data_IF_806954616693
#
_entry.id   IF_806954616693
#
_cell.length_a   1.000
_cell.length_b   1.000
_cell.length_c   1.000
_cell.angle_alpha   90.00
_cell.angle_beta   90.00
_cell.angle_gamma   90.00
#
_symmetry.space_group_name_H-M   'P 1'
#
loop_
_entity.id
_entity.type
_entity.pdbx_description
1 polymer ?
#
# COMPACT_ATOMS: atom_id res chain seq x y z
N UNK A 1 27.43 -2.75 -5.02
CA UNK A 1 27.00 -3.16 -6.36
C UNK A 1 27.67 -3.30 -7.70
N UNK A 2 28.12 -2.47 -7.79
CA UNK A 2 29.44 -1.95 -9.07
C UNK A 2 30.58 -3.14 -9.14
N UNK A 3 31.51 -2.59 -7.82
CA UNK A 3 32.51 -3.76 -7.71
C UNK A 3 31.83 -5.43 -7.57
N UNK A 4 31.05 -5.69 -7.55
CA UNK A 4 30.62 -7.39 -7.02
C UNK A 4 30.23 -7.29 -8.62
N UNK A 5 29.55 -6.48 -9.40
CA UNK A 5 29.31 -7.10 -11.12
C UNK A 5 30.58 -7.18 -11.55
N UNK A 6 31.50 -6.01 -11.28
CA UNK A 6 33.01 -5.89 -11.89
C UNK A 6 33.87 -7.21 -11.57
N UNK A 7 33.98 -7.37 -10.62
CA UNK A 7 34.54 -8.92 -9.97
C UNK A 7 34.06 -10.08 -10.44
N UNK A 8 32.57 -9.97 -11.03
CA UNK A 8 32.42 -11.41 -11.89
C UNK A 8 32.32 -11.29 -13.49
N UNK A 9 33.31 -9.59 -13.64
CA UNK A 9 33.59 -9.69 -15.03
C UNK A 9 32.30 -9.08 -16.01
N UNK A 10 31.68 -8.16 -15.56
CA UNK A 10 29.83 -8.31 -16.07
C UNK A 10 29.69 -6.57 -15.27
N UNK A 11 30.46 -6.01 -15.49
CA UNK A 11 30.29 -4.53 -14.89
C UNK A 11 29.91 -3.57 -15.63
N UNK A 12 29.37 -3.92 -17.05
CA UNK A 12 28.61 -3.29 -18.10
C UNK A 12 27.14 -3.17 -17.60
N UNK A 13 26.58 -4.02 -16.51
CA UNK A 13 25.63 -4.65 -16.53
C UNK A 13 25.08 -3.66 -15.17
N UNK A 14 26.26 -2.75 -14.90
CA UNK A 14 26.39 -1.55 -13.43
C UNK A 14 25.32 -0.42 -14.08
N UNK A 15 25.22 -0.20 -15.57
CA UNK A 15 24.49 1.09 -16.28
C UNK A 15 23.01 0.13 -16.28
N UNK A 16 22.66 -1.20 -16.29
CA UNK A 16 21.26 -1.60 -16.69
C UNK A 16 20.57 -1.58 -15.43
N UNK A 17 21.54 -1.81 -14.26
CA UNK A 17 20.89 -2.26 -12.58
C UNK A 17 20.60 -1.26 -12.03
N UNK A 18 21.51 -0.55 -12.12
CA UNK A 18 21.53 0.96 -10.95
C UNK A 18 20.49 2.01 -11.82
N UNK A 19 19.09 1.94 -10.24
CA UNK A 19 18.53 2.87 -10.65
C UNK A 19 18.20 4.77 -10.57
N UNK A 20 17.64 4.85 -11.13
CA UNK A 20 17.52 6.53 -11.05
C UNK A 20 16.90 6.98 -10.27
N UNK A 21 16.54 6.52 -9.55
CA UNK A 21 15.49 6.92 -8.19
C UNK A 21 15.99 6.86 -6.92
N UNK A 22 15.73 7.43 -5.79
CA UNK A 22 16.55 7.72 -4.80
C UNK A 22 16.07 6.31 -3.94
N UNK A 23 17.13 5.31 -3.30
CA UNK A 23 17.02 5.04 -2.23
C UNK A 23 16.13 4.85 -1.12
N UNK A 24 14.94 3.77 -1.56
CA UNK A 24 13.90 3.91 -0.20
C UNK A 24 12.44 4.51 -1.03
N UNK A 25 12.53 4.67 -2.31
CA UNK A 25 11.35 5.20 -3.14
C UNK A 25 10.49 4.19 -3.62
N UNK A 26 11.23 2.70 -3.68
CA UNK A 26 10.36 1.41 -3.66
C UNK A 26 10.75 0.70 -2.17
N UNK A 27 9.93 -0.01 -1.89
CA UNK A 27 10.24 -1.64 -1.22
C UNK A 27 11.89 -2.15 -1.66
N UNK A 28 12.67 -1.75 -0.74
CA UNK A 28 14.00 -2.79 -0.84
C UNK A 28 13.70 -4.38 -1.18
N UNK A 29 13.89 -4.95 -1.91
CA UNK A 29 14.24 -6.41 -2.38
C UNK A 29 15.97 -6.45 -1.88
N UNK A 30 15.77 -7.51 -0.97
CA UNK A 30 17.03 -8.14 -0.28
C UNK A 30 17.34 -9.73 -1.59
N UNK A 31 18.38 -9.51 -1.77
CA UNK A 31 18.87 -10.95 -2.20
C UNK A 31 20.15 -10.84 -2.25
N UNK A 32 21.04 -12.18 -1.75
CA UNK A 32 22.20 -12.28 -2.00
C UNK A 32 22.91 -12.57 -3.04
N UNK A 33 21.81 -13.40 -3.64
CA UNK A 33 22.75 -14.57 -4.98
C UNK A 33 21.82 -13.32 -6.23
N UNK A 34 21.14 -12.45 -6.21
CA UNK A 34 20.38 -11.86 -7.15
C UNK A 34 21.34 -11.46 -8.76
N UNK A 35 22.61 -10.85 -7.93
CA UNK A 35 23.43 -9.54 -8.89
C UNK A 35 24.50 -11.46 -9.61
N UNK A 36 24.69 -12.45 -8.53
CA UNK A 36 25.56 -13.08 -9.30
C UNK A 36 25.07 -14.12 -10.11
N UNK A 37 23.70 -14.22 -9.85
CA UNK A 37 23.04 -14.78 -10.96
C UNK A 37 22.46 -14.19 -12.20
N UNK A 38 22.39 -13.18 -12.74
CA UNK A 38 22.86 -12.31 -13.69
C UNK A 38 23.95 -12.37 -14.52
N UNK A 39 24.91 -12.61 -13.77
CA UNK A 39 25.71 -12.74 -14.54
C UNK A 39 27.02 -13.78 -14.71
N UNK A 40 26.20 -14.96 -15.02
CA UNK A 40 26.25 -16.83 -15.24
C UNK A 40 26.11 -16.30 -16.54
N UNK A 41 27.22 -17.68 -17.27
CA UNK A 41 27.09 -17.30 -18.87
C UNK A 41 25.88 -17.31 -19.36
N UNK A 42 25.19 -18.51 -18.83
CA UNK A 42 23.65 -18.53 -19.70
C UNK A 42 22.42 -17.72 -19.29
N UNK A 43 23.04 -16.59 -18.61
CA UNK A 43 21.79 -15.38 -18.51
C UNK A 43 21.94 -14.11 -18.92
N UNK A 44 20.90 -13.58 -20.01
CA UNK A 44 20.81 -12.25 -20.61
C UNK A 44 20.06 -11.53 -20.00
N UNK A 45 20.42 -10.03 -20.14
CA UNK A 45 20.05 -9.41 -19.21
C UNK A 45 19.50 -7.97 -20.72
N UNK A 46 17.99 -8.31 -20.90
CA UNK A 46 17.25 -7.51 -21.81
C UNK A 46 16.77 -6.42 -21.32
N UNK A 47 17.33 -4.73 -21.45
CA UNK A 47 16.07 -4.02 -21.07
C UNK A 47 14.90 -2.95 -22.01
N UNK A 48 15.40 -4.03 -23.31
CA UNK A 48 14.47 -3.03 -24.27
C UNK A 48 12.98 -3.68 -23.87
N UNK A 49 11.97 -2.56 -24.17
CA UNK A 49 10.64 -2.93 -23.63
C UNK A 49 10.05 -4.41 -25.07
N UNK A 50 9.11 -5.15 -24.58
CA UNK A 50 8.81 -6.15 -25.00
C UNK A 50 7.56 -5.47 -26.12
N UNK A 51 7.71 -5.77 -27.51
CA UNK A 51 6.84 -5.17 -28.49
C UNK A 51 5.70 -6.15 -28.75
N UNK A 52 5.94 -7.10 -28.65
CA UNK A 52 5.19 -8.46 -28.41
C UNK A 52 5.25 -9.87 -28.53
N UNK A 53 4.55 -10.57 -28.35
CA UNK A 53 4.78 -12.50 -28.29
C UNK A 53 4.24 -12.67 -29.32
N UNK A 54 4.99 -13.60 -30.27
CA UNK A 54 4.90 -14.49 -31.82
C UNK A 54 5.22 -15.78 -31.14
N UNK A 55 3.99 -16.73 -31.03
CA UNK A 55 3.69 -17.43 -30.32
C UNK A 55 5.26 -18.23 -29.24
N UNK A 56 5.96 -18.36 -29.40
CA UNK A 56 7.40 -18.44 -28.36
C UNK A 56 8.28 -17.90 -28.80
N UNK A 57 8.40 -16.97 -29.51
CA UNK A 57 9.24 -15.60 -29.63
C UNK A 57 8.79 -14.39 -28.84
N UNK A 58 9.97 -13.81 -28.24
CA UNK A 58 9.69 -12.34 -27.84
C UNK A 58 10.54 -11.32 -28.64
N UNK A 59 9.21 -10.87 -28.85
CA UNK A 59 10.63 -9.59 -29.89
C UNK A 59 10.30 -8.14 -29.03
N UNK A 60 11.55 -7.74 -29.07
CA UNK A 60 11.63 -6.36 -28.30
C UNK A 60 11.94 -5.19 -29.40
N UNK A 61 11.32 -3.95 -28.59
CA UNK A 61 11.19 -2.70 -29.52
C UNK A 61 12.38 -2.57 -30.41
N UNK A 62 13.97 -2.86 -29.39
CA UNK A 62 15.32 -3.03 -30.22
C UNK A 62 15.38 -3.62 -31.97
N UNK A 63 14.73 -4.80 -31.42
CA UNK A 63 15.10 -5.77 -32.92
C UNK A 63 14.84 -7.58 -32.65
N UNK A 64 15.33 -7.19 -30.89
CA UNK A 64 15.73 -8.64 -30.63
C UNK A 64 14.54 -9.42 -30.42
N UNK A 65 15.10 -10.64 -30.88
CA UNK A 65 13.69 -11.96 -30.78
C UNK A 65 14.44 -12.91 -30.10
N UNK A 66 13.81 -13.79 -29.26
CA UNK A 66 14.50 -14.55 -28.28
C UNK A 66 13.10 -15.57 -28.17
N UNK A 67 13.66 -16.87 -28.21
CA UNK A 67 12.78 -17.97 -28.61
C UNK A 67 12.66 -18.77 -26.56
N UNK A 68 11.60 -18.95 -26.94
CA UNK A 68 11.44 -19.47 -24.87
C UNK A 68 10.45 -20.78 -25.02
N UNK A 69 10.83 -21.79 -24.52
CA UNK A 69 9.96 -23.06 -23.89
C UNK A 69 8.92 -22.46 -22.79
N UNK A 70 9.43 -21.85 -21.86
CA UNK A 70 8.72 -21.21 -20.19
C UNK A 70 8.73 -19.78 -20.21
N UNK A 71 7.71 -19.16 -19.79
CA UNK A 71 7.37 -17.62 -19.82
C UNK A 71 6.78 -17.23 -18.53
N UNK A 72 7.72 -16.93 -17.57
CA UNK A 72 7.60 -16.36 -16.10
C UNK A 72 6.94 -14.97 -15.96
N UNK A 73 6.06 -15.09 -15.59
CA UNK A 73 5.28 -13.42 -16.06
C UNK A 73 5.15 -12.64 -13.79
N UNK A 74 6.82 -12.24 -13.46
CA UNK A 74 6.72 -11.57 -12.69
C UNK A 74 6.47 -9.92 -12.51
N UNK A 75 5.30 -9.67 -13.29
CA UNK A 75 4.86 -8.44 -13.55
C UNK A 75 4.13 -7.42 -12.21
N UNK A 76 4.44 -8.04 -11.10
CA UNK A 76 3.65 -7.70 -9.92
C UNK A 76 2.11 -8.08 -9.79
N UNK A 77 1.26 -6.79 -8.99
CA UNK A 77 -0.40 -7.23 -8.62
C UNK A 77 -0.76 -5.82 -8.57
N UNK A 78 -2.21 -6.51 -8.82
CA UNK A 78 -2.82 -4.91 -9.22
C UNK A 78 -3.29 -4.59 -7.60
N UNK A 79 -2.33 -3.33 -6.80
CA UNK A 79 -2.33 -3.06 -5.61
C UNK A 79 -3.50 -1.90 -4.90
N UNK A 80 -4.09 -1.23 -5.95
CA UNK A 80 -5.26 -0.07 -6.16
C UNK A 80 -6.48 -0.90 -5.71
N UNK A 81 -6.85 -1.86 -6.16
CA UNK A 81 -7.80 -2.77 -5.77
C UNK A 81 -8.79 -3.41 -4.47
N UNK A 82 -8.15 -2.13 -3.68
CA UNK A 82 -8.55 -2.08 -2.31
C UNK A 82 -9.59 -3.44 -1.91
N UNK A 83 -10.67 -3.27 -2.26
CA UNK A 83 -11.64 -4.57 -2.25
C UNK A 83 -11.53 -5.83 -2.67
N UNK A 84 -10.66 -5.57 -4.01
CA UNK A 84 -10.67 -6.74 -4.59
C UNK A 84 -12.13 -6.97 -5.01
N UNK A 85 -13.02 -8.29 -5.69
CA UNK A 85 -14.17 -7.99 -6.19
C UNK A 85 -15.63 -8.00 -5.21
N UNK A 86 -15.11 -7.43 -3.96
CA UNK A 86 -16.27 -6.69 -3.06
C UNK A 86 -17.16 -5.75 -3.46
N UNK A 87 -18.32 -5.87 -3.51
CA UNK A 87 -18.83 -5.01 -3.28
C UNK A 87 -19.34 -4.03 -2.23
N UNK A 88 -19.09 -3.12 -1.67
CA UNK A 88 -19.69 -2.70 -0.32
C UNK A 88 -20.15 -1.47 -0.43
N UNK A 89 -21.31 -1.24 -0.04
CA UNK A 89 -22.60 0.04 -0.16
C UNK A 89 -22.76 0.06 1.60
N UNK A 90 -22.37 1.81 1.12
CA UNK A 90 -22.82 2.32 3.08
C UNK A 90 -24.23 3.29 2.83
N UNK A 91 -24.16 3.98 3.64
CA UNK A 91 -25.36 4.97 3.79
C UNK A 91 -25.89 5.48 2.67
N UNK A 92 -27.43 5.80 2.10
CA UNK A 92 -28.01 6.06 0.99
C UNK A 92 -27.62 5.00 -0.15
N UNK A 93 -26.99 4.01 0.05
CA UNK A 93 -26.93 2.50 -1.03
C UNK A 93 -25.41 3.06 -1.71
N UNK A 94 -24.23 4.00 -1.62
CA UNK A 94 -23.49 4.66 -1.67
C UNK A 94 -22.45 3.12 -1.85
N UNK A 95 -21.49 3.34 -3.53
CA UNK A 95 -21.13 2.00 -3.59
C UNK A 95 -19.29 2.61 -2.95
N UNK A 96 -18.81 2.15 -2.26
CA UNK A 96 -17.64 2.40 -2.11
C UNK A 96 -16.18 2.54 -3.03
N UNK A 97 -16.57 1.35 -4.21
CA UNK A 97 -15.93 1.22 -5.41
C UNK A 97 -16.29 2.46 -5.83
N UNK A 98 -17.26 2.62 -6.14
CA UNK A 98 -17.28 3.98 -7.16
C UNK A 98 -17.14 5.06 -6.46
N UNK A 99 -17.09 5.47 -5.10
CA UNK A 99 -16.44 6.69 -4.18
C UNK A 99 -14.76 6.58 -4.51
N UNK A 100 -14.19 5.42 -4.80
CA UNK A 100 -12.58 5.54 -4.96
C UNK A 100 -12.27 5.55 -6.11
N UNK A 101 -13.19 4.52 -7.22
CA UNK A 101 -12.53 4.84 -8.49
C UNK A 101 -12.73 6.44 -9.21
N UNK A 102 -13.35 6.80 -8.46
CA UNK A 102 -13.58 8.66 -9.39
C UNK A 102 -12.51 9.42 -8.08
N UNK A 103 -12.14 8.69 -7.14
CA UNK A 103 -11.60 10.15 -5.99
C UNK A 103 -10.47 9.28 -5.55
N UNK A 104 -9.49 10.24 -4.38
CA UNK A 104 -8.86 9.45 -3.28
C UNK A 104 -9.08 8.59 -2.68
N UNK A 105 -8.63 7.21 -2.14
CA UNK A 105 -9.39 6.25 -1.64
C UNK A 105 -9.12 6.86 -0.08
N UNK A 106 -9.78 7.98 0.20
CA UNK A 106 -10.01 8.10 1.48
C UNK A 106 -10.43 7.29 2.86
N UNK A 107 -9.80 6.96 3.76
CA UNK A 107 -10.09 6.40 5.09
C UNK A 107 -9.47 7.52 6.13
N UNK A 108 -10.60 7.09 7.28
CA UNK A 108 -9.94 8.11 9.07
C UNK A 108 -8.86 6.88 9.33
N UNK A 109 -7.98 7.27 9.92
CA UNK A 109 -6.94 6.39 10.55
C UNK A 109 -6.56 5.28 9.90
N UNK A 110 -6.54 5.18 8.57
CA UNK A 110 -6.55 3.83 8.08
C UNK A 110 -7.61 2.40 8.27
N UNK A 111 -8.45 2.70 8.58
CA UNK A 111 -9.33 1.82 8.90
C UNK A 111 -10.90 1.75 8.72
N UNK A 112 -11.27 3.34 9.08
CA UNK A 112 -12.91 3.11 8.99
C UNK A 112 -13.12 4.22 7.67
N UNK A 113 -14.16 4.16 7.35
CA UNK A 113 -14.87 5.63 6.37
C UNK A 113 -16.22 6.37 6.94
N UNK A 114 -15.83 7.08 6.89
CA UNK A 114 -17.15 8.47 6.47
C UNK A 114 -18.35 7.70 5.31
N UNK A 115 -19.58 7.60 6.16
CA UNK A 115 -20.87 7.00 5.38
C UNK A 115 -20.76 5.37 5.38
N UNK A 116 -20.17 4.90 6.02
CA UNK A 116 -19.94 2.99 5.85
C UNK A 116 -20.02 2.77 7.30
N UNK A 117 -20.80 2.56 7.93
CA UNK A 117 -21.12 2.63 9.65
C UNK A 117 -20.51 1.19 9.84
N UNK A 118 -20.29 0.96 10.69
CA UNK A 118 -19.94 -0.52 11.55
C UNK A 118 -18.47 -1.00 10.51
N UNK A 119 -18.10 -0.73 9.37
CA UNK A 119 -17.13 -1.20 8.43
C UNK A 119 -15.94 -0.77 8.96
N UNK A 120 -14.60 -2.32 9.66
CA UNK A 120 -13.41 -1.85 9.16
C UNK A 120 -12.67 -2.55 8.62
N UNK A 121 -12.09 -1.55 7.73
CA UNK A 121 -11.03 -2.18 6.54
C UNK A 121 -9.61 -2.55 7.52
N UNK A 122 -8.75 -3.46 7.26
CA UNK A 122 -7.48 -3.41 7.11
C UNK A 122 -6.56 -3.90 5.73
N UNK A 123 -5.78 -3.06 6.62
CA UNK A 123 -4.44 -3.31 5.02
C UNK A 123 -5.58 -2.57 4.06
N UNK A 124 -5.91 -1.27 4.42
CA UNK A 124 -6.33 -0.59 3.51
C UNK A 124 -5.99 0.46 3.33
N UNK A 125 -6.67 1.71 2.47
CA UNK A 125 -5.50 2.77 1.87
C UNK A 125 -5.17 3.45 3.11
N UNK A 126 -3.77 3.78 2.82
CA UNK A 126 -2.92 4.53 3.97
C UNK A 126 -2.10 3.48 4.98
N UNK A 127 -2.45 2.46 4.72
CA UNK A 127 -1.81 1.58 6.02
C UNK A 127 -1.10 0.81 5.58
N UNK A 128 -0.38 0.84 4.58
CA UNK A 128 0.81 -0.17 4.40
C UNK A 128 2.21 0.82 4.43
N UNK A 129 3.01 -0.07 4.47
CA UNK A 129 4.42 0.40 4.87
C UNK A 129 5.57 0.01 3.70
N UNK A 130 6.11 0.58 3.13
CA UNK A 130 7.27 0.48 2.41
C UNK A 130 8.95 -0.20 2.97
N UNK A 131 9.05 -0.03 4.32
CA UNK A 131 9.64 -0.61 5.74
C UNK A 131 9.57 -0.89 6.81
N UNK A 132 8.03 -1.91 7.00
CA UNK A 132 7.84 -2.19 8.14
C UNK A 132 7.16 -3.21 7.52
N UNK A 133 6.61 -4.65 8.63
CA UNK A 133 6.07 -5.62 8.58
C UNK A 133 4.51 -5.18 8.46
N UNK A 134 3.68 -5.67 7.58
CA UNK A 134 2.05 -5.45 7.36
C UNK A 134 1.26 -6.60 8.57
N UNK A 135 2.41 -7.58 8.92
CA UNK A 135 1.63 -8.37 10.21
C UNK A 135 1.94 -6.93 11.24
N UNK A 136 2.78 -6.64 11.55
CA UNK A 136 3.04 -5.25 12.68
C UNK A 136 1.54 -4.39 12.62
N UNK A 137 1.15 -4.00 11.18
CA UNK A 137 0.00 -3.36 11.24
C UNK A 137 -1.27 -3.83 11.39
N UNK A 138 -1.63 -4.84 11.17
CA UNK A 138 -2.94 -6.17 11.34
C UNK A 138 -2.70 -6.46 13.12
N UNK A 139 -2.09 -6.93 13.42
CA UNK A 139 -1.48 -8.05 14.26
C UNK A 139 -0.97 -7.67 15.78
N UNK A 140 0.06 -6.56 15.58
CA UNK A 140 1.10 -6.66 16.41
C UNK A 140 0.41 -6.28 18.21
N UNK A 141 1.15 -7.42 18.80
CA UNK A 141 1.10 -7.47 19.86
C UNK A 141 2.12 -6.17 21.22
N UNK A 142 2.65 -5.76 20.40
CA UNK A 142 4.14 -5.00 21.19
C UNK A 142 3.31 -4.36 22.75
N UNK A 143 3.81 -5.04 23.55
CA UNK A 143 3.02 -5.05 24.88
C UNK A 143 2.83 -3.17 25.14
N UNK A 144 3.80 -2.35 25.19
CA UNK A 144 4.09 -1.06 25.08
C UNK A 144 2.98 -0.13 24.73
N UNK A 145 2.07 -0.79 23.56
CA UNK A 145 1.21 0.02 22.91
C UNK A 145 -0.07 -0.44 22.63
N UNK A 146 0.12 -2.00 22.12
CA UNK A 146 -1.32 -2.78 21.99
C UNK A 146 -2.40 -2.38 21.00
N UNK A 147 -1.68 -1.53 19.99
CA UNK A 147 -2.62 -0.90 18.76
C UNK A 147 -2.34 -0.96 17.26
N UNK A 148 -2.68 -2.04 17.18
CA UNK A 148 -2.79 -2.39 15.72
C UNK A 148 -4.26 -2.78 15.10
N UNK A 149 -4.57 -2.64 13.96
CA UNK A 149 -6.06 -2.18 13.56
C UNK A 149 -6.55 -3.56 13.89
N UNK A 150 -6.31 -4.71 14.11
CA UNK A 150 -7.26 -5.73 14.41
C UNK A 150 -7.46 -5.60 16.23
N UNK A 151 -6.31 -4.84 17.02
CA UNK A 151 -6.81 -4.15 18.02
C UNK A 151 -8.02 -3.25 18.25
N UNK A 152 -7.38 -2.04 17.35
CA UNK A 152 -8.57 -1.01 17.26
C UNK A 152 -10.01 -1.62 16.94
N UNK A 153 -10.44 -2.34 16.42
CA UNK A 153 -11.87 -2.86 15.99
C UNK A 153 -12.18 -3.48 17.03
N UNK A 154 -11.61 -4.34 17.93
CA UNK A 154 -12.21 -5.22 19.11
C UNK A 154 -12.62 -4.23 20.16
N UNK A 155 -11.85 -2.78 20.07
CA UNK A 155 -11.65 -2.41 21.54
C UNK A 155 -12.91 -1.73 21.28
N UNK A 156 -12.90 -0.54 19.70
CA UNK A 156 -14.12 -0.23 19.35
C UNK A 156 -15.37 -1.40 19.23
N UNK A 157 -15.58 -2.43 19.35
CA UNK A 157 -16.80 -3.08 19.21
C UNK A 157 -17.16 -3.41 20.55
N UNK A 158 -16.36 -3.74 21.73
CA UNK A 158 -16.42 -3.84 22.91
C UNK A 158 -16.88 -2.73 23.57
N UNK A 159 -16.29 -1.18 22.88
CA UNK A 159 -17.28 0.15 23.53
C UNK A 159 -18.08 -0.02 23.04
N UNK A 160 -18.78 0.05 21.75
CA UNK A 160 -19.79 -0.25 21.27
C UNK A 160 -21.04 -1.22 22.21
N UNK A 161 -20.71 -2.27 22.40
CA UNK A 161 -21.35 -3.18 23.48
C UNK A 161 -21.39 -2.40 25.03
N UNK A 162 -20.66 -1.85 25.23
CA UNK A 162 -20.42 -1.07 27.00
C UNK A 162 -21.75 -0.25 26.78
N UNK A 163 -21.61 0.88 25.60
CA UNK A 163 -22.50 1.97 25.73
C UNK A 163 -23.78 2.08 24.45
N UNK A 164 -23.80 0.83 24.27
CA UNK A 164 -25.50 0.38 23.25
C UNK A 164 -24.82 1.26 22.18
N UNK A 165 -24.07 1.21 21.21
CA UNK A 165 -24.03 2.18 20.11
C UNK A 165 -24.14 0.86 19.54
N UNK A 166 -25.12 1.32 18.15
CA UNK A 166 -25.51 0.30 17.20
C UNK A 166 -24.81 0.11 15.63
N UNK A 167 -24.24 2.10 15.66
CA UNK A 167 -23.91 2.38 14.28
C UNK A 167 -22.93 3.32 14.91
N UNK A 168 -21.79 3.02 14.53
CA UNK A 168 -20.53 3.98 14.64
C UNK A 168 -19.16 4.16 13.08
N UNK A 169 -18.83 5.46 13.27
CA UNK A 169 -18.25 5.91 11.65
C UNK A 169 -17.80 6.72 11.91
N UNK A 170 -16.41 7.24 11.38
CA UNK A 170 -15.94 8.41 11.53
C UNK A 170 -16.94 9.92 11.01
N UNK A 171 -16.79 11.00 11.57
CA UNK A 171 -17.82 12.02 11.33
C UNK A 171 -16.71 12.67 10.05
N UNK A 172 -17.53 13.11 9.00
CA UNK A 172 -16.55 13.46 7.77
C UNK A 172 -15.59 14.84 7.69
N UNK A 173 -15.48 15.97 8.72
CA UNK A 173 -14.47 16.76 8.88
C UNK A 173 -13.58 16.22 9.68
N UNK A 174 -13.66 14.84 10.63
CA UNK A 174 -12.50 14.24 11.14
C UNK A 174 -11.82 13.42 9.89
N UNK A 175 -12.35 12.68 8.97
CA UNK A 175 -12.14 12.22 8.11
C UNK A 175 -11.36 13.05 7.24
N UNK A 176 -11.89 14.50 6.57
CA UNK A 176 -11.00 15.25 5.76
C UNK A 176 -10.26 15.53 6.38
N UNK A 177 -10.04 16.17 7.35
CA UNK A 177 -9.23 16.92 8.44
C UNK A 177 -7.72 15.73 8.47
N UNK A 178 -7.96 14.61 8.63
CA UNK A 178 -6.73 13.38 8.37
C UNK A 178 -6.18 13.07 7.21
N UNK A 179 -6.93 13.17 6.51
CA UNK A 179 -6.57 13.04 4.77
C UNK A 179 -5.99 14.11 4.73
N UNK A 180 -6.20 15.07 4.54
CA UNK A 180 -5.31 16.47 4.77
C UNK A 180 -3.94 16.96 5.38
N UNK A 181 -4.25 16.25 6.42
CA UNK A 181 -2.70 15.90 7.25
C UNK A 181 -2.02 14.83 6.37
N UNK A 182 -2.52 13.76 6.41
CA UNK A 182 -1.31 12.30 5.76
C UNK A 182 -0.87 12.60 4.38
N UNK A 183 -1.93 13.93 3.51
CA UNK A 183 -1.61 14.31 2.10
C UNK A 183 -0.41 15.17 2.39
N UNK A 184 -0.07 16.22 3.41
CA UNK A 184 0.92 17.00 3.44
C UNK A 184 2.07 16.41 3.88
N UNK A 185 1.92 14.98 5.32
CA UNK A 185 2.95 14.56 4.89
C UNK A 185 3.68 13.78 4.44
N UNK A 186 3.15 13.13 3.37
CA UNK A 186 3.24 12.38 2.03
C UNK A 186 4.44 13.38 1.39
N UNK A 187 4.34 14.81 1.15
CA UNK A 187 5.16 16.00 0.55
C UNK A 187 6.65 15.57 1.26
N UNK A 188 6.70 15.43 2.28
CA UNK A 188 7.99 15.34 2.75
C UNK A 188 8.83 13.95 2.97
N UNK A 189 8.34 13.11 2.12
CA UNK A 189 9.07 11.73 2.07
C UNK A 189 9.87 11.67 0.79
N UNK A 190 10.53 10.33 0.91
CA UNK A 190 11.06 9.68 -0.29
C UNK A 190 10.19 9.26 -1.37
N UNK A 191 9.04 8.77 -0.79
CA UNK A 191 7.70 8.41 -1.95
C UNK A 191 7.90 9.61 -2.98
N UNK A 192 7.40 11.16 -2.38
CA UNK A 192 7.31 12.14 -3.46
C UNK A 192 8.77 12.98 -4.38
N UNK A 193 9.66 12.14 -4.37
CA UNK A 193 11.40 12.49 -4.73
C UNK A 193 10.33 11.90 -6.33
N UNK A 194 9.51 11.62 -7.08
CA UNK A 194 9.43 11.98 -8.49
C UNK A 194 9.35 10.13 -9.08
N UNK A 195 9.70 9.76 -8.11
CA UNK A 195 9.77 7.66 -8.01
C UNK A 195 8.17 7.43 -8.83
N UNK A 196 8.47 6.74 -9.87
CA UNK A 196 6.97 5.55 -10.12
C UNK A 196 6.84 4.45 -9.47
N UNK A 197 5.79 4.27 -8.42
CA UNK A 197 5.54 3.22 -7.56
C UNK A 197 4.18 2.71 -7.60
N UNK A 198 4.07 1.31 -6.99
CA UNK A 198 2.72 0.57 -6.76
C UNK A 198 2.04 1.38 -5.93
N UNK A 199 2.59 2.19 -4.88
CA UNK A 199 2.09 3.21 -3.81
C UNK A 199 1.09 4.27 -4.53
N UNK A 200 1.59 5.00 -5.73
CA UNK A 200 0.85 5.63 -6.38
C UNK A 200 -0.56 5.51 -7.43
N UNK A 201 -1.45 6.26 -7.38
CA UNK A 201 -2.45 6.57 -8.24
C UNK A 201 -1.77 6.80 -9.46
N UNK A 202 -2.91 7.06 -10.38
CA UNK A 202 -2.65 7.77 -11.77
C UNK A 202 -2.41 8.82 -11.75
N UNK A 203 -2.60 9.13 -10.65
CA UNK A 203 -2.28 10.87 -11.06
C UNK A 203 -0.95 11.37 -9.91
N UNK A 204 -0.10 10.13 -9.86
CA UNK A 204 0.68 10.44 -8.28
C UNK A 204 0.37 10.52 -7.10
N UNK A 205 -0.39 10.45 -6.66
CA UNK A 205 -1.13 10.77 -5.07
C UNK A 205 -0.57 9.68 -4.72
N UNK A 206 0.23 9.27 -3.38
CA UNK A 206 0.36 8.01 -3.03
C UNK A 206 -0.81 7.74 -1.23
N UNK A 207 -1.28 6.63 -2.14
CA UNK A 207 -2.56 5.98 -1.62
C UNK A 207 -2.33 5.31 0.02
N UNK A 208 -1.22 4.35 -1.06
CA UNK A 208 -1.53 2.93 -0.53
C UNK A 208 -0.53 3.00 1.03
N UNK A 209 0.47 4.36 0.91
CA UNK A 209 1.56 3.94 2.66
C UNK A 209 1.06 4.61 3.40
N UNK A 210 1.44 4.94 4.74
CA UNK A 210 1.25 5.71 5.84
C UNK A 210 3.06 6.19 5.81
N UNK A 211 2.43 7.61 5.74
CA UNK A 211 3.82 8.54 5.58
C UNK A 211 4.82 8.23 6.84
N UNK A 212 4.28 7.98 8.25
CA UNK A 212 5.40 7.95 9.40
C UNK A 212 6.07 6.38 9.54
N UNK A 213 6.33 6.40 11.09
CA UNK A 213 7.30 5.10 11.67
C UNK A 213 5.93 4.51 11.85
N UNK A 214 5.89 2.86 12.64
CA UNK A 214 4.79 1.79 13.14
C UNK A 214 4.79 2.75 14.25
N UNK A 215 5.40 3.44 14.90
CA UNK A 215 4.65 3.66 16.02
C UNK A 215 3.73 5.07 16.38
N UNK A 216 4.26 5.98 14.92
CA UNK A 216 3.02 7.18 14.59
C UNK A 216 2.02 6.94 14.51
N UNK A 217 1.80 5.70 13.64
CA UNK A 217 1.13 5.00 13.25
C UNK A 217 -0.19 4.29 14.46
N UNK A 218 0.21 3.77 15.21
CA UNK A 218 -0.07 2.88 16.76
C UNK A 218 -0.58 4.20 17.35
N UNK A 219 0.44 5.10 17.35
CA UNK A 219 -0.17 6.47 18.29
C UNK A 219 -1.31 7.01 17.67
N UNK A 220 -1.86 6.68 16.36
CA UNK A 220 -2.62 7.87 15.89
C UNK A 220 -3.92 7.07 16.29
N UNK A 221 -3.67 5.56 16.21
CA UNK A 221 -4.74 4.46 16.26
C UNK A 221 -5.17 4.72 17.86
N UNK A 222 -4.22 5.12 18.56
CA UNK A 222 -4.12 5.35 20.32
C UNK A 222 -5.20 6.55 21.05
N UNK A 223 -5.00 7.25 19.98
CA UNK A 223 -5.24 8.85 20.13
C UNK A 223 -6.93 9.03 19.77
N UNK A 224 -7.34 7.66 19.84
CA UNK A 224 -9.26 8.04 19.42
C UNK A 224 -10.02 8.42 20.18
N UNK A 225 -10.53 9.86 20.06
CA UNK A 225 -11.91 10.05 20.74
C UNK A 225 -12.76 9.81 20.34
N UNK A 226 -13.60 8.51 20.51
CA UNK A 226 -14.98 8.03 20.26
C UNK A 226 -15.98 9.05 20.40
N UNK A 227 -15.78 10.34 20.54
CA UNK A 227 -17.11 11.65 21.58
C UNK A 227 -16.77 12.65 20.10
N UNK A 228 -15.51 12.80 20.01
CA UNK A 228 -15.18 13.89 19.09
C UNK A 228 -14.88 13.77 17.62
N UNK A 229 -14.60 12.32 16.94
CA UNK A 229 -13.86 12.42 15.97
C UNK A 229 -15.26 11.49 15.45
N UNK A 230 -16.37 10.83 15.94
CA UNK A 230 -16.94 9.78 15.43
C UNK A 230 -18.58 10.17 15.85
N UNK A 231 -19.22 9.34 15.06
CA UNK A 231 -20.98 9.47 15.40
C UNK A 231 -20.95 8.33 16.05
N UNK A 232 -21.81 8.03 17.20
CA UNK A 232 -22.16 6.86 17.56
C UNK A 232 -23.72 7.15 17.72
N UNK A 233 -24.29 6.42 16.93
CA UNK A 233 -26.00 5.91 17.24
C UNK A 233 -26.38 5.11 17.97
N UNK A 234 -27.22 5.52 19.07
CA UNK A 234 -27.75 4.39 20.06
C UNK A 234 -28.84 3.23 19.72
N UNK A 235 -29.17 2.70 20.30
CA UNK A 235 -30.71 2.16 19.97
C UNK A 235 -31.22 3.06 21.07
N UNK A 236 -32.44 3.80 20.53
CA UNK A 236 -33.62 3.86 21.59
C UNK A 236 -34.18 2.72 22.55
N UNK A 237 -34.35 3.04 23.85
CA UNK A 237 -34.83 1.77 24.64
C UNK A 237 -35.97 1.29 24.01
N UNK A 238 -35.78 0.13 23.55
CA UNK A 238 -37.61 -0.93 23.48
C UNK A 238 -38.27 -0.55 24.81
#
# INVERSE_FOLDING_TARGET
MVGRLEAQGRGELAHKLIPEYLPGCKRLTLSDEYLESLCRSNVTVERSAIREIRGRTIVCENGNETEFDILCLATGFNVQGFLGNLQIYGRNNQSLNDLWKNGYPETYKSINIHGFPNFFLLLGPASAFGHHSAVSVIESNFSVLNNSQVNFAIKTIKYMRKHQITSFEPKKEAQEKFVEGLRKAHQSTVWSSGCKSWYMDAKGQIVSLWPGTIISFMWALYRTSYTSDYICNRSTPK
#
